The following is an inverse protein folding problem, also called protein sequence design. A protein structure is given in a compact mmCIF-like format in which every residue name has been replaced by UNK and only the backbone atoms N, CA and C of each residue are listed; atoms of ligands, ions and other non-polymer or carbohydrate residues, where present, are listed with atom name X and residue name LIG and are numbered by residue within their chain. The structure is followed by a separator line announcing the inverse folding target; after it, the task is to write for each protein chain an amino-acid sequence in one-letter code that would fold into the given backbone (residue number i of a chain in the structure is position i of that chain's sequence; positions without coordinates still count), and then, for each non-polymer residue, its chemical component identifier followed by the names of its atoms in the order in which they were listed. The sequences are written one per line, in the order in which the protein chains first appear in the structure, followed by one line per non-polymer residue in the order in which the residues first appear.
data_IF_744222498401
#
_entry.id   IF_744222498401
#
_cell.length_a   1.000
_cell.length_b   1.000
_cell.length_c   1.000
_cell.angle_alpha   90.00
_cell.angle_beta   90.00
_cell.angle_gamma   90.00
#
_symmetry.space_group_name_H-M   'P 1'
#
loop_
_entity.id
_entity.type
_entity.pdbx_description
1 polymer ?
#
# COMPACT_ATOMS: atom_id res chain seq x y z
N UNK A 1 8.34 21.07 -85.42
CA UNK A 1 8.01 21.88 -84.01
C UNK A 1 8.85 22.08 -82.81
N UNK A 2 9.43 23.31 -83.03
CA UNK A 2 9.99 23.90 -81.52
C UNK A 2 9.31 23.96 -80.65
N UNK A 3 9.40 22.85 -79.52
CA UNK A 3 9.27 23.55 -78.29
C UNK A 3 9.75 24.73 -77.60
N UNK A 4 9.29 25.47 -77.67
CA UNK A 4 10.17 26.84 -77.25
C UNK A 4 10.99 26.45 -76.14
N UNK A 5 12.45 26.96 -75.34
CA UNK A 5 13.09 26.68 -74.71
C UNK A 5 12.68 26.99 -72.87
N UNK A 6 11.74 27.89 -73.32
CA UNK A 6 11.30 28.32 -72.21
C UNK A 6 10.43 27.94 -71.21
N UNK A 7 9.81 26.61 -72.44
CA UNK A 7 8.85 25.37 -71.48
C UNK A 7 9.56 24.06 -70.99
N UNK A 8 10.62 23.80 -71.91
CA UNK A 8 11.94 23.03 -71.27
C UNK A 8 11.92 23.62 -69.87
N UNK A 9 12.56 24.86 -69.29
CA UNK A 9 13.49 25.34 -68.53
C UNK A 9 12.03 25.28 -67.20
N UNK A 10 10.74 25.61 -67.70
CA UNK A 10 9.62 26.08 -66.96
C UNK A 10 9.18 24.25 -66.17
N UNK A 11 9.34 23.17 -66.96
CA UNK A 11 9.05 22.04 -66.77
C UNK A 11 10.01 21.36 -65.79
N UNK A 12 11.39 21.99 -65.91
CA UNK A 12 12.61 21.18 -65.24
C UNK A 12 11.98 21.91 -63.96
N UNK A 13 11.73 23.15 -63.81
CA UNK A 13 11.58 23.56 -62.47
C UNK A 13 10.20 23.36 -61.88
N UNK A 14 8.77 23.01 -62.35
CA UNK A 14 7.99 22.23 -62.15
C UNK A 14 8.44 20.49 -61.13
N UNK A 15 9.41 20.22 -62.16
CA UNK A 15 10.01 18.71 -61.72
C UNK A 15 10.78 18.62 -60.37
N UNK A 16 11.55 19.83 -60.88
CA UNK A 16 12.73 19.92 -59.14
C UNK A 16 11.66 20.16 -57.63
N UNK A 17 10.62 20.76 -58.18
CA UNK A 17 9.63 21.48 -57.23
C UNK A 17 8.86 20.52 -56.28
N UNK A 18 8.61 19.65 -57.59
CA UNK A 18 7.49 18.21 -57.02
C UNK A 18 8.56 17.60 -56.53
N UNK A 19 9.62 17.00 -56.95
CA UNK A 19 11.07 16.34 -56.07
C UNK A 19 11.21 16.94 -54.68
N UNK A 20 11.31 18.08 -54.83
CA UNK A 20 11.65 18.35 -53.51
C UNK A 20 10.51 18.25 -52.35
N UNK A 21 8.90 18.56 -53.15
CA UNK A 21 7.49 18.25 -52.04
C UNK A 21 7.80 16.73 -51.96
N UNK A 22 7.56 16.00 -52.82
CA UNK A 22 7.86 14.77 -52.51
C UNK A 22 8.75 14.25 -51.62
N UNK A 23 10.03 14.58 -51.27
CA UNK A 23 10.64 14.67 -50.20
C UNK A 23 10.60 15.45 -48.88
N UNK A 24 9.96 16.13 -49.18
CA UNK A 24 9.26 16.45 -47.71
C UNK A 24 8.19 15.73 -46.59
N UNK A 25 7.35 15.52 -47.75
CA UNK A 25 5.84 14.69 -47.38
C UNK A 25 6.10 13.24 -46.85
N UNK A 26 7.18 12.30 -47.76
CA UNK A 26 7.94 11.55 -46.96
C UNK A 26 8.49 11.22 -46.07
N UNK A 27 8.98 12.48 -45.68
CA UNK A 27 9.82 12.91 -44.20
C UNK A 27 8.67 12.97 -43.57
N UNK A 28 7.83 13.86 -43.67
CA UNK A 28 6.81 13.85 -42.71
C UNK A 28 5.73 12.43 -42.55
N UNK A 29 5.31 11.72 -43.35
CA UNK A 29 5.00 10.34 -43.04
C UNK A 29 5.94 9.67 -42.39
N UNK A 30 7.13 9.74 -42.42
CA UNK A 30 8.09 8.78 -41.66
C UNK A 30 7.85 9.42 -40.25
N UNK A 31 7.89 10.61 -40.06
CA UNK A 31 8.12 10.90 -38.88
C UNK A 31 6.65 10.89 -37.77
N UNK A 32 5.81 10.83 -38.64
CA UNK A 32 4.48 10.14 -38.12
C UNK A 32 4.83 8.77 -38.11
N UNK A 33 5.28 7.79 -38.71
CA UNK A 33 5.26 6.35 -38.64
C UNK A 33 5.93 6.40 -37.31
N UNK A 34 7.11 6.95 -36.98
CA UNK A 34 8.09 6.92 -35.77
C UNK A 34 7.24 7.45 -34.76
N UNK A 35 6.49 8.43 -34.90
CA UNK A 35 5.81 9.06 -33.52
C UNK A 35 4.83 7.90 -33.00
N UNK A 36 4.34 7.10 -34.20
CA UNK A 36 3.37 6.72 -33.41
C UNK A 36 4.09 5.30 -33.10
N UNK A 37 4.89 4.53 -33.38
CA UNK A 37 6.04 3.12 -33.00
C UNK A 37 6.61 3.66 -31.51
N UNK A 38 6.83 5.05 -31.19
CA UNK A 38 7.60 5.21 -30.07
C UNK A 38 6.09 5.22 -29.08
N UNK A 39 4.66 5.67 -29.09
CA UNK A 39 3.66 5.74 -28.83
C UNK A 39 3.19 4.05 -28.49
N UNK A 40 3.18 3.53 -29.23
CA UNK A 40 2.91 1.96 -28.64
C UNK A 40 4.44 1.18 -28.15
N UNK A 41 5.47 1.61 -28.09
CA UNK A 41 6.20 1.43 -26.88
C UNK A 41 5.93 1.32 -25.78
N UNK A 42 6.11 3.23 -25.55
CA UNK A 42 5.55 3.72 -23.88
C UNK A 42 4.33 3.29 -23.52
N UNK A 43 3.02 2.57 -24.16
CA UNK A 43 1.83 1.97 -23.38
C UNK A 43 2.48 0.46 -23.39
N UNK A 44 3.46 -0.08 -24.04
CA UNK A 44 4.44 -1.26 -24.09
C UNK A 44 5.21 -1.48 -22.48
N UNK A 45 5.38 -0.38 -22.48
CA UNK A 45 6.00 -0.52 -20.95
C UNK A 45 5.51 -0.13 -20.15
N UNK A 46 4.17 0.51 -20.26
CA UNK A 46 3.19 0.80 -18.81
C UNK A 46 2.89 -0.88 -18.20
N UNK A 47 2.31 -1.22 -19.54
CA UNK A 47 1.62 -2.61 -19.62
C UNK A 47 2.63 -3.94 -18.68
N UNK A 48 4.14 -3.98 -19.06
CA UNK A 48 5.20 -4.29 -18.81
C UNK A 48 5.54 -4.05 -16.85
N UNK A 49 5.24 -2.59 -17.03
CA UNK A 49 5.77 -2.74 -15.27
C UNK A 49 4.40 -2.71 -14.51
N UNK A 50 3.22 -2.46 -15.26
CA UNK A 50 2.11 -2.88 -14.28
C UNK A 50 2.15 -4.68 -13.84
N UNK A 51 2.62 -5.35 -14.66
CA UNK A 51 2.93 -6.67 -14.53
C UNK A 51 3.79 -7.08 -13.51
N UNK A 52 5.04 -6.35 -13.76
CA UNK A 52 6.00 -6.45 -12.77
C UNK A 52 5.13 -6.33 -11.34
N UNK A 53 4.78 -4.73 -11.04
CA UNK A 53 4.30 -4.72 -9.91
C UNK A 53 3.37 -5.72 -9.42
N UNK A 54 2.30 -6.29 -10.69
CA UNK A 54 1.80 -7.57 -9.59
C UNK A 54 1.94 -8.85 -9.50
N UNK A 55 3.06 -8.91 -10.47
CA UNK A 55 4.00 -10.13 -9.91
C UNK A 55 5.08 -10.01 -8.59
N UNK A 56 5.12 -8.79 -8.17
CA UNK A 56 6.21 -8.04 -7.58
C UNK A 56 5.25 -8.06 -5.77
N UNK A 57 3.93 -7.84 -6.12
CA UNK A 57 2.98 -7.92 -4.81
C UNK A 57 2.87 -9.40 -4.38
N UNK A 58 2.39 -10.56 -5.74
CA UNK A 58 2.53 -11.82 -5.14
C UNK A 58 3.46 -12.15 -4.64
N UNK A 59 4.96 -11.81 -5.54
CA UNK A 59 5.38 -13.09 -4.43
C UNK A 59 6.13 -12.49 -3.08
N UNK A 60 5.90 -10.84 -2.83
CA UNK A 60 5.89 -10.27 -1.65
C UNK A 60 5.01 -11.37 -0.66
N UNK A 61 4.00 -11.57 -1.06
CA UNK A 61 2.51 -11.76 -0.22
C UNK A 61 2.99 -13.24 0.02
N UNK A 62 3.50 -14.52 -1.11
CA UNK A 62 3.56 -15.69 -0.58
C UNK A 62 4.86 -15.86 0.37
N UNK A 63 6.08 -14.89 0.08
CA UNK A 63 7.40 -15.56 0.41
C UNK A 63 7.01 -14.74 1.86
N UNK A 64 6.66 -13.86 2.45
CA UNK A 64 6.86 -13.24 3.94
C UNK A 64 5.56 -14.45 4.43
N UNK A 65 4.22 -14.73 4.07
CA UNK A 65 4.11 -15.82 4.99
C UNK A 65 4.79 -16.83 4.86
N UNK A 66 5.41 -17.67 4.11
CA UNK A 66 6.35 -18.81 4.04
C UNK A 66 7.92 -18.62 5.15
N UNK A 67 8.26 -17.01 5.13
CA UNK A 67 9.74 -16.64 5.94
C UNK A 67 9.08 -16.73 7.41
N UNK A 68 7.56 -15.66 7.76
CA UNK A 68 7.02 -15.70 9.18
C UNK A 68 6.96 -17.47 9.29
N UNK A 69 6.57 -18.32 9.13
CA UNK A 69 6.55 -19.26 9.18
C UNK A 69 7.80 -20.31 9.48
N UNK A 70 9.03 -19.83 8.56
CA UNK A 70 10.06 -20.22 8.98
C UNK A 70 10.81 -19.82 10.31
N UNK A 71 10.21 -18.34 10.62
CA UNK A 71 11.19 -18.11 11.46
C UNK A 71 10.33 -18.33 12.63
N UNK A 72 9.08 -18.06 12.87
CA UNK A 72 8.29 -19.14 13.65
C UNK A 72 9.00 -20.39 13.91
N UNK A 73 8.97 -21.34 13.23
CA UNK A 73 9.33 -22.77 13.13
C UNK A 73 11.04 -22.68 14.07
N UNK A 74 11.80 -21.89 13.59
CA UNK A 74 13.22 -21.77 14.15
C UNK A 74 13.30 -21.16 15.67
N UNK A 75 12.64 -19.51 16.06
CA UNK A 75 12.62 -19.22 16.75
C UNK A 75 11.98 -19.27 18.22
N UNK A 76 10.72 -19.51 17.71
CA UNK A 76 9.37 -19.54 18.69
C UNK A 76 8.42 -20.65 18.45
N UNK A 77 8.79 -21.98 17.65
CA UNK A 77 7.73 -23.17 17.98
C UNK A 77 6.31 -22.51 17.89
N UNK A 78 5.76 -21.83 17.52
CA UNK A 78 4.61 -21.64 17.83
C UNK A 78 3.72 -22.55 16.71
N UNK A 79 2.86 -23.67 17.17
CA UNK A 79 1.92 -24.27 17.10
C UNK A 79 0.30 -23.89 17.38
N UNK A 80 -0.12 -23.24 15.79
CA UNK A 80 -1.79 -23.33 16.53
C UNK A 80 -2.32 -24.26 17.26
N UNK A 81 -3.12 -24.09 18.20
CA UNK A 81 -3.90 -24.59 18.74
C UNK A 81 -4.66 -25.87 18.10
N UNK A 82 -4.41 -26.67 18.42
CA UNK A 82 -5.21 -28.19 18.16
C UNK A 82 -6.94 -28.11 18.46
N UNK A 83 -7.97 -28.53 17.88
CA UNK A 83 -8.80 -28.65 18.14
C UNK A 83 -9.48 -29.39 20.08
N UNK A 84 -8.67 -29.99 20.15
CA UNK A 84 -9.13 -30.69 21.62
C UNK A 84 -8.57 -29.73 22.25
N UNK A 85 -7.79 -28.96 22.04
CA UNK A 85 -7.36 -27.73 23.27
C UNK A 85 -8.46 -26.28 22.97
N UNK A 86 -9.31 -26.31 22.76
CA UNK A 86 -10.36 -25.32 23.14
C UNK A 86 -11.44 -26.34 23.80
N UNK A 87 -12.06 -25.49 24.57
CA UNK A 87 -13.36 -25.80 25.21
C UNK A 87 -14.26 -25.75 24.43
N UNK A 88 -15.13 -27.39 24.39
CA UNK A 88 -16.55 -26.84 23.39
C UNK A 88 -17.87 -26.66 23.88
N UNK A 89 -17.79 -26.17 25.44
CA UNK A 89 -18.81 -25.89 25.88
C UNK A 89 -18.78 -25.49 27.51
N UNK A 90 -20.15 -25.20 27.91
CA UNK A 90 -20.06 -24.60 29.40
C UNK A 90 -19.60 -25.83 30.43
N UNK A 91 -20.08 -27.27 30.01
CA UNK A 91 -19.52 -28.37 31.20
C UNK A 91 -18.53 -28.79 31.03
N UNK A 92 -17.57 -28.23 29.71
CA UNK A 92 -15.81 -28.45 30.09
C UNK A 92 -15.45 -27.59 30.75
N UNK A 93 -15.77 -26.25 30.39
CA UNK A 93 -15.49 -25.02 31.12
C UNK A 93 -15.01 -25.04 32.93
N UNK A 94 -16.91 -25.97 33.50
CA UNK A 94 -17.07 -25.67 34.73
C UNK A 94 -16.12 -26.63 35.46
N UNK A 95 -15.66 -27.75 34.10
CA UNK A 95 -14.92 -28.88 35.26
C UNK A 95 -13.12 -28.42 35.28
N UNK A 96 -12.89 -27.20 34.59
CA UNK A 96 -11.35 -26.53 34.93
C UNK A 96 -11.79 -25.47 36.45
N UNK A 97 -12.78 -25.13 36.73
CA UNK A 97 -13.22 -24.22 38.14
C UNK A 97 -12.97 -25.23 39.43
N UNK A 98 -12.93 -26.63 39.06
CA UNK A 98 -12.80 -27.64 40.53
C UNK A 98 -11.07 -27.52 40.95
N UNK A 99 -11.22 -27.59 42.05
CA UNK A 99 -9.54 -27.80 42.87
C UNK A 99 -8.91 -28.95 42.23
N UNK A 100 -7.84 -29.30 41.73
CA UNK A 100 -7.36 -30.27 41.84
C UNK A 100 -7.40 -31.08 42.26
N UNK A 101 -8.29 -32.33 41.90
CA UNK A 101 -7.98 -33.64 42.52
C UNK A 101 -6.97 -34.31 43.10
N UNK A 102 -7.67 -35.43 44.12
CA UNK A 102 -6.35 -35.97 45.20
C UNK A 102 -4.82 -36.85 43.99
N UNK A 103 -3.98 -36.48 43.90
CA UNK A 103 -2.98 -36.85 42.86
C UNK A 103 -2.81 -36.06 41.35
N UNK A 104 -3.49 -35.08 41.52
CA UNK A 104 -2.79 -34.71 40.27
C UNK A 104 -1.35 -33.95 40.15
N UNK A 105 -1.03 -33.71 38.81
CA UNK A 105 0.53 -33.59 38.58
C UNK A 105 0.73 -32.04 38.95
N UNK A 106 2.14 -31.56 39.76
CA UNK A 106 1.97 -30.47 39.66
C UNK A 106 2.00 -29.41 38.50
N UNK A 107 1.47 -28.41 38.54
CA UNK A 107 1.24 -27.08 37.55
C UNK A 107 2.88 -27.13 36.99
N UNK A 108 2.78 -27.26 35.38
CA UNK A 108 3.71 -26.71 34.80
C UNK A 108 4.43 -25.14 34.95
N UNK A 109 5.60 -25.10 35.46
CA UNK A 109 5.51 -23.67 36.10
C UNK A 109 6.51 -22.78 34.83
N UNK A 110 5.88 -21.82 34.48
CA UNK A 110 6.90 -20.76 33.79
C UNK A 110 8.06 -20.23 34.23
N UNK A 111 9.03 -19.79 33.81
CA UNK A 111 10.20 -19.13 34.80
C UNK A 111 9.51 -17.75 35.17
N UNK A 112 8.67 -17.50 35.13
CA UNK A 112 8.15 -15.83 34.76
C UNK A 112 6.57 -16.01 36.16
N UNK A 113 5.91 -17.12 36.75
CA UNK A 113 4.94 -17.36 37.26
C UNK A 113 4.97 -17.65 39.05
N UNK A 114 5.22 -16.32 38.99
CA UNK A 114 4.87 -15.41 41.08
C UNK A 114 4.23 -17.06 41.72
N UNK A 115 4.65 -17.38 42.72
CA UNK A 115 4.02 -18.28 43.80
C UNK A 115 2.57 -18.24 44.10
N UNK A 116 1.56 -18.93 43.66
CA UNK A 116 0.52 -18.48 44.22
C UNK A 116 -0.17 -19.01 46.03
N UNK A 117 0.40 -18.00 46.26
CA UNK A 117 0.45 -18.49 47.90
C UNK A 117 0.59 -17.38 48.74
N UNK A 118 0.76 -16.15 48.20
CA UNK A 118 0.73 -14.84 48.89
C UNK A 118 -0.35 -14.02 48.07
N UNK A 119 -1.60 -14.32 48.51
CA UNK A 119 -2.79 -13.57 47.91
C UNK A 119 -2.93 -12.78 49.23
N UNK A 120 -2.59 -11.56 48.35
CA UNK A 120 -2.97 -9.86 48.63
C UNK A 120 -2.57 -9.33 47.23
N UNK A 121 -4.20 -8.25 47.11
CA UNK A 121 -3.87 -7.73 46.18
C UNK A 121 -4.37 -7.94 44.55
N UNK A 122 -4.95 -8.35 43.95
CA UNK A 122 -5.40 -8.36 42.69
C UNK A 122 -5.01 -7.43 41.82
N UNK A 123 -3.89 -7.01 41.59
CA UNK A 123 -3.82 -6.19 40.52
C UNK A 123 -3.82 -6.84 38.98
N UNK A 124 -4.79 -6.30 38.34
CA UNK A 124 -5.03 -6.35 37.28
C UNK A 124 -3.89 -6.25 36.08
N UNK A 125 -3.47 -7.19 35.57
CA UNK A 125 -1.82 -7.42 34.90
C UNK A 125 -2.15 -5.84 34.55
N UNK A 126 -0.90 -5.64 34.64
CA UNK A 126 -1.20 -3.82 34.28
C UNK A 126 -1.18 -3.81 32.54
N UNK A 127 -1.46 -3.56 31.92
CA UNK A 127 -1.62 -3.57 30.73
C UNK A 127 -0.84 -2.32 30.28
N UNK A 128 0.62 -2.86 29.48
CA UNK A 128 1.72 -1.60 29.58
C UNK A 128 1.53 -1.42 27.94
N UNK A 129 1.50 -0.15 27.53
CA UNK A 129 1.37 -0.65 25.59
C UNK A 129 2.72 -0.69 25.41
N UNK A 130 2.84 -1.31 23.85
CA UNK A 130 4.08 -1.35 23.75
C UNK A 130 4.40 -0.18 22.85
N UNK A 131 4.08 1.10 22.73
CA UNK A 131 4.49 1.93 22.24
C UNK A 131 4.69 3.06 23.00
N UNK A 132 4.30 3.12 23.93
CA UNK A 132 4.51 4.33 25.50
C UNK A 132 5.47 3.92 26.23
N UNK A 133 4.67 2.72 26.77
CA UNK A 133 5.38 2.15 28.11
C UNK A 133 4.20 2.65 29.42
N UNK A 134 3.36 2.96 29.15
CA UNK A 134 2.90 3.60 30.34
C UNK A 134 1.83 2.94 30.11
N UNK A 135 1.21 2.48 31.73
CA UNK A 135 0.64 1.81 32.21
C UNK A 135 -0.84 2.14 32.27
N UNK A 136 -2.13 1.81 31.97
CA UNK A 136 -3.38 2.12 31.91
C UNK A 136 -3.86 3.41 33.18
N UNK A 137 -3.47 3.40 34.21
CA UNK A 137 -3.85 3.82 35.26
C UNK A 137 -3.22 4.86 34.65
N UNK A 138 -2.02 5.59 34.00
CA UNK A 138 -1.21 6.68 34.02
C UNK A 138 -1.52 7.22 33.01
N UNK A 139 -2.76 7.44 31.97
CA UNK A 139 -3.36 8.15 31.28
C UNK A 139 -4.40 9.31 32.41
N UNK A 140 -3.93 10.94 31.85
CA UNK A 140 -4.69 11.74 32.57
C UNK A 140 -5.87 11.73 31.88
N UNK A 141 -7.09 11.79 32.36
CA UNK A 141 -8.31 12.04 32.62
C UNK A 141 -8.82 13.41 31.38
N UNK A 142 -9.45 13.00 29.80
CA UNK A 142 -9.44 14.02 29.31
C UNK A 142 -9.87 15.37 29.39
N UNK A 143 -8.71 16.66 29.91
CA UNK A 143 -9.16 17.90 29.96
C UNK A 143 -7.94 18.62 29.60
N UNK A 144 -7.12 17.93 28.75
CA UNK A 144 -5.98 18.58 28.38
C UNK A 144 -6.10 18.44 26.00
N UNK A 145 -6.68 18.93 26.12
CA UNK A 145 -7.08 19.48 24.39
C UNK A 145 -6.32 20.35 23.34
N UNK A 146 -6.29 21.38 24.90
CA UNK A 146 -5.17 22.50 24.55
C UNK A 146 -3.89 22.65 24.66
N UNK A 147 -2.82 21.58 25.42
CA UNK A 147 -1.88 21.70 26.07
C UNK A 147 -0.83 21.64 24.44
N UNK A 148 -1.21 20.38 23.45
CA UNK A 148 -0.08 19.65 22.55
C UNK A 148 -0.15 20.70 21.40
N UNK A 149 -0.46 21.97 21.37
CA UNK A 149 0.12 23.24 20.51
C UNK A 149 1.44 23.31 20.30
N UNK A 150 2.53 22.89 20.92
CA UNK A 150 3.72 23.61 21.39
C UNK A 150 4.86 22.52 20.00
N UNK A 151 4.60 21.50 19.51
CA UNK A 151 5.50 21.02 18.31
C UNK A 151 5.08 20.14 17.65
N UNK A 152 4.06 20.70 16.68
CA UNK A 152 3.01 20.72 15.14
C UNK A 152 3.96 20.73 14.51
N UNK A 153 4.29 19.60 13.43
CA UNK A 153 5.48 20.13 11.98
C UNK A 153 4.12 20.47 10.50
N UNK A 154 4.84 22.04 10.85
CA UNK A 154 3.81 22.87 9.90
C UNK A 154 3.58 22.36 8.62
N UNK A 155 3.82 21.24 8.22
CA UNK A 155 4.09 20.29 6.99
C UNK A 155 2.73 19.43 7.37
N UNK A 156 2.27 18.92 8.63
CA UNK A 156 1.10 18.18 8.26
C UNK A 156 -0.19 18.84 8.60
N UNK A 157 0.01 20.41 9.07
CA UNK A 157 -1.01 21.30 9.50
C UNK A 157 -1.35 21.77 7.78
N UNK A 158 -0.41 21.74 7.04
CA UNK A 158 -0.87 22.68 5.60
C UNK A 158 -1.34 21.11 4.85
N UNK A 159 -0.90 19.81 5.33
CA UNK A 159 -1.28 18.59 4.54
C UNK A 159 -3.01 18.67 5.05
N UNK A 160 -3.30 18.76 6.27
CA UNK A 160 -4.53 18.74 6.81
C UNK A 160 -5.66 19.60 6.30
N UNK A 161 -4.87 20.85 5.80
CA UNK A 161 -5.65 22.25 5.18
C UNK A 161 -6.05 21.63 4.02
N UNK A 162 -5.10 21.72 3.00
CA UNK A 162 -5.66 20.69 1.53
C UNK A 162 -6.53 19.84 1.40
N UNK A 163 -5.68 18.83 2.34
CA UNK A 163 -7.27 17.30 2.18
C UNK A 163 -8.43 17.83 2.57
N UNK A 164 -8.53 18.98 3.90
CA UNK A 164 -10.16 19.54 3.70
C UNK A 164 -10.18 20.48 2.45
N UNK A 165 -9.57 21.15 1.81
CA UNK A 165 -10.07 21.91 0.78
C UNK A 165 -10.09 21.03 -0.43
N UNK A 166 -9.60 19.72 -0.71
CA UNK A 166 -9.72 18.70 -2.06
C UNK A 166 -11.07 18.57 -2.60
N UNK A 167 -12.36 17.86 -1.19
CA UNK A 167 -13.37 18.53 -1.26
C UNK A 167 -14.14 19.58 -2.20
N UNK A 168 -13.97 20.81 -2.02
CA UNK A 168 -14.33 21.68 -2.55
C UNK A 168 -13.55 22.18 -4.17
N UNK A 169 -12.60 21.49 -4.31
CA UNK A 169 -11.77 21.64 -5.58
C UNK A 169 -12.14 20.37 -6.63
N UNK A 170 -12.81 19.15 -5.99
CA UNK A 170 -13.20 18.41 -6.90
C UNK A 170 -14.35 18.73 -7.48
N UNK A 171 -15.75 19.05 -6.07
CA UNK A 171 -16.53 19.62 -7.25
C UNK A 171 -16.49 20.78 -7.59
N UNK A 172 -15.99 21.44 -8.17
CA UNK A 172 -15.87 22.63 -8.71
C UNK A 172 -15.11 21.92 -10.41
N UNK A 173 -14.71 20.91 -10.24
CA UNK A 173 -14.35 19.95 -11.28
C UNK A 173 -15.78 19.82 -12.32
N UNK A 174 -16.23 18.98 -11.74
CA UNK A 174 -17.46 17.98 -12.08
C UNK A 174 -18.61 19.19 -12.70
N UNK A 175 -18.41 20.37 -12.38
CA UNK A 175 -19.45 21.41 -12.20
C UNK A 175 -19.18 21.76 -14.10
N UNK A 176 -17.87 22.20 -14.13
CA UNK A 176 -16.99 22.51 -15.02
C UNK A 176 -17.30 21.79 -16.56
N UNK A 177 -17.21 19.91 -16.14
CA UNK A 177 -17.13 19.17 -17.54
C UNK A 177 -19.08 19.16 -17.69
N UNK A 178 -19.70 19.18 -16.49
CA UNK A 178 -20.73 19.49 -16.86
C UNK A 178 -21.95 20.23 -17.79
N UNK A 179 -20.63 21.49 -17.77
CA UNK A 179 -21.27 22.38 -18.49
C UNK A 179 -20.88 22.76 -19.83
N UNK A 180 -20.21 21.48 -19.94
CA UNK A 180 -18.52 21.51 -21.61
C UNK A 180 -19.62 20.27 -22.87
N UNK A 181 -20.63 19.74 -22.16
CA UNK A 181 -21.91 18.74 -22.94
C UNK A 181 -23.04 19.09 -23.49
#
# INVERSE_FOLDING_TARGET
MNFTSDRVRSIGWITTLVVCGAVTLGLTLRVNAVKSQVHDTEKRIVWVRQDIDFLQTEFQTRSNQQALRDLNDIEFGYKAPMAGQYIEGERQLAALGMPAGPGAPAPIRYANAETTGSSDGSSLLAMVSPVTGATAAALPSAASADASAAGRDPERDALRRDAAALGKRLAHIEVAEAVAQ
#
